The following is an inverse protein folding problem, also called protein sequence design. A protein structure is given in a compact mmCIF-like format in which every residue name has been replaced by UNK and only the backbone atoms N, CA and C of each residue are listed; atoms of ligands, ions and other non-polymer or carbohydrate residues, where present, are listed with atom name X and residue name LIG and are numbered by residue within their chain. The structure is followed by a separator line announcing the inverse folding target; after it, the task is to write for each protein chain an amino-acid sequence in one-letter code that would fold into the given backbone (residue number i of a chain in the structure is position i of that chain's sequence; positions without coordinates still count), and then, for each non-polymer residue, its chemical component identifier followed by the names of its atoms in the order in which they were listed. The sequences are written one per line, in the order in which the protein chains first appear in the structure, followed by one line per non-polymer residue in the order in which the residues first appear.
data_IF_300714792752
#
_entry.id   IF_300714792752
#
_cell.length_a   1.000
_cell.length_b   1.000
_cell.length_c   1.000
_cell.angle_alpha   90.00
_cell.angle_beta   90.00
_cell.angle_gamma   90.00
#
_symmetry.space_group_name_H-M   'P 1'
#
loop_
_entity.id
_entity.type
_entity.pdbx_description
1 polymer ?
#
# COMPACT_ATOMS: atom_id res chain seq x y z
N UNK A 1 4.86 12.64 -9.88
CA UNK A 1 4.78 12.80 -8.50
C UNK A 1 5.51 11.97 -7.99
N UNK A 2 6.00 12.26 -6.40
CA UNK A 2 7.03 11.75 -6.09
C UNK A 2 6.42 10.76 -5.07
N UNK A 3 7.31 9.53 -5.20
CA UNK A 3 7.02 8.04 -4.50
C UNK A 3 7.82 7.82 -3.31
N UNK A 4 7.82 8.03 -2.29
CA UNK A 4 8.89 7.29 -1.47
C UNK A 4 8.34 6.15 -0.63
N UNK A 5 9.44 5.87 0.04
CA UNK A 5 9.21 4.06 1.16
C UNK A 5 9.10 4.63 2.39
N UNK A 6 9.45 5.93 2.77
CA UNK A 6 9.34 6.77 3.94
C UNK A 6 8.97 7.88 4.36
N UNK A 7 8.68 8.27 5.16
CA UNK A 7 7.90 10.08 5.71
C UNK A 7 9.41 10.51 5.72
N UNK A 8 10.36 10.22 5.93
CA UNK A 8 12.05 10.97 6.06
C UNK A 8 12.58 10.81 4.58
N UNK A 9 12.07 10.15 3.77
CA UNK A 9 12.58 10.19 2.65
C UNK A 9 11.64 11.36 1.57
N UNK A 10 10.20 11.42 1.85
CA UNK A 10 9.08 12.08 1.15
C UNK A 10 9.81 13.95 1.56
N UNK A 11 9.88 13.69 3.34
CA UNK A 11 10.79 15.42 3.36
C UNK A 11 11.60 15.68 3.39
N UNK A 12 12.96 14.67 3.53
CA UNK A 12 14.38 14.97 3.07
C UNK A 12 13.96 15.23 1.00
N UNK A 13 13.35 14.12 0.34
CA UNK A 13 13.47 14.84 -1.02
C UNK A 13 12.49 16.25 -1.06
N UNK A 14 11.54 16.40 -0.54
CA UNK A 14 10.81 18.01 -0.71
C UNK A 14 11.87 19.21 0.27
N UNK A 15 12.85 18.82 0.66
CA UNK A 15 13.66 20.07 1.64
C UNK A 15 14.44 20.48 0.32
N UNK A 16 15.33 19.25 -0.22
CA UNK A 16 16.01 19.43 -1.11
C UNK A 16 15.76 20.03 -2.83
N UNK A 17 14.52 19.65 -3.00
CA UNK A 17 13.79 20.14 -3.80
C UNK A 17 13.44 21.86 -3.76
N UNK A 18 13.44 22.07 -2.65
CA UNK A 18 13.27 23.57 -2.34
C UNK A 18 14.47 24.37 -2.14
N UNK A 19 15.65 24.28 -1.97
CA UNK A 19 16.54 24.69 -1.64
C UNK A 19 17.14 24.81 -3.09
N UNK A 20 16.81 23.62 -4.25
CA UNK A 20 17.28 23.73 -5.34
C UNK A 20 16.38 24.80 -6.23
N UNK A 21 15.41 25.26 -5.99
CA UNK A 21 14.38 26.07 -6.51
C UNK A 21 14.88 27.43 -5.88
N UNK A 22 15.12 27.82 -4.90
CA UNK A 22 15.15 28.93 -4.07
C UNK A 22 17.31 29.53 -5.04
N UNK A 23 17.55 28.61 -5.28
CA UNK A 23 18.87 29.05 -6.24
C UNK A 23 18.08 29.86 -7.59
N UNK A 24 17.90 30.83 -7.58
CA UNK A 24 17.43 31.47 -8.85
C UNK A 24 18.84 32.13 -9.77
N UNK A 25 18.62 31.77 -10.90
CA UNK A 25 19.72 33.07 -12.25
C UNK A 25 19.42 34.30 -11.93
N UNK A 26 20.26 35.09 -11.94
CA UNK A 26 19.69 36.73 -12.26
C UNK A 26 18.60 36.97 -13.25
N UNK A 27 17.77 37.92 -12.09
CA UNK A 27 16.85 38.51 -12.81
C UNK A 27 15.18 37.50 -13.04
N UNK A 28 15.67 36.39 -12.40
CA UNK A 28 14.57 35.18 -12.35
C UNK A 28 14.28 34.62 -11.01
N UNK A 29 12.87 34.12 -11.47
CA UNK A 29 12.77 33.31 -9.45
C UNK A 29 11.62 32.45 -10.30
N UNK A 30 11.82 31.32 -8.70
CA UNK A 30 10.62 30.16 -9.21
C UNK A 30 10.40 29.87 -7.96
N UNK A 31 9.53 29.30 -8.05
CA UNK A 31 8.61 28.83 -6.74
C UNK A 31 8.22 27.32 -6.43
N UNK A 32 7.70 26.49 -5.98
CA UNK A 32 7.60 24.86 -5.85
C UNK A 32 6.23 24.70 -4.67
N UNK A 33 5.50 24.29 -4.94
CA UNK A 33 4.43 23.54 -4.43
C UNK A 33 4.09 22.43 -4.36
N UNK A 34 3.70 21.93 -3.12
CA UNK A 34 3.56 20.62 -3.00
C UNK A 34 2.07 19.88 -2.40
N UNK A 35 1.33 19.90 -3.33
CA UNK A 35 0.00 18.84 -2.62
C UNK A 35 0.05 17.28 -2.12
N UNK A 36 -0.61 17.81 -1.65
CA UNK A 36 -0.26 16.34 -0.46
C UNK A 36 -1.68 15.44 -1.26
N UNK A 37 -0.59 13.94 -1.30
CA UNK A 37 -0.88 12.95 -1.89
C UNK A 37 -1.38 11.80 -0.98
N UNK A 38 -0.98 10.42 -1.40
CA UNK A 38 -1.58 9.35 -0.47
C UNK A 38 0.42 9.37 0.61
N UNK A 39 -0.19 8.80 1.79
CA UNK A 39 1.26 8.92 2.61
C UNK A 39 1.76 7.35 2.43
N UNK A 40 3.48 7.61 2.12
CA UNK A 40 4.00 6.25 2.00
C UNK A 40 3.11 5.22 3.00
N UNK A 41 2.98 4.46 2.92
CA UNK A 41 3.03 2.64 3.82
C UNK A 41 4.36 2.43 4.27
N UNK A 42 4.60 1.97 5.35
CA UNK A 42 5.70 1.50 5.83
C UNK A 42 5.62 -0.25 5.94
N UNK A 43 6.20 -1.32 5.91
CA UNK A 43 6.04 -2.52 6.25
C UNK A 43 6.40 -2.52 7.92
N UNK A 44 5.19 -2.09 8.52
CA UNK A 44 5.29 -2.47 9.70
C UNK A 44 5.77 -4.25 10.46
N UNK A 45 6.21 -4.50 11.41
CA UNK A 45 5.85 -5.68 12.29
C UNK A 45 4.58 -6.77 12.23
N UNK A 46 3.40 -5.67 12.65
CA UNK A 46 2.26 -6.02 12.41
C UNK A 46 1.82 -6.41 11.08
N UNK A 47 1.94 -5.11 10.07
CA UNK A 47 1.40 -5.69 8.99
C UNK A 47 2.20 -6.72 8.25
N UNK A 48 3.11 -7.64 8.68
CA UNK A 48 3.75 -8.70 8.40
C UNK A 48 3.04 -10.12 9.16
N UNK A 49 2.74 -9.72 10.77
CA UNK A 49 1.98 -10.46 11.17
C UNK A 49 0.20 -10.87 10.29
N UNK A 50 0.10 -9.83 9.89
CA UNK A 50 -1.50 -9.98 9.40
C UNK A 50 -1.00 -10.51 8.06
N UNK A 51 -0.50 -10.27 7.29
CA UNK A 51 -0.10 -11.42 6.08
C UNK A 51 0.43 -12.29 6.16
N UNK A 52 1.16 -12.88 7.19
CA UNK A 52 1.37 -14.17 7.85
C UNK A 52 -0.16 -14.92 8.09
N UNK A 53 -1.01 -14.44 8.93
CA UNK A 53 -2.42 -15.66 8.74
C UNK A 53 -2.72 -15.11 7.43
N UNK A 54 -2.97 -13.97 6.68
CA UNK A 54 -3.55 -14.46 5.07
C UNK A 54 -2.86 -15.42 4.35
N UNK A 55 -1.41 -15.46 4.47
CA UNK A 55 -0.57 -16.63 3.85
C UNK A 55 -1.13 -18.06 4.10
N UNK A 56 -1.51 -18.00 5.67
CA UNK A 56 -2.47 -19.40 6.13
C UNK A 56 -3.42 -19.86 5.48
N UNK A 57 -4.28 -18.31 5.58
CA UNK A 57 -5.94 -18.74 4.80
C UNK A 57 -5.45 -19.23 3.28
N UNK A 58 -4.51 -18.60 2.51
CA UNK A 58 -4.80 -18.43 0.71
C UNK A 58 -3.43 -20.50 1.07
N UNK A 59 -2.83 -20.65 1.44
CA UNK A 59 -2.88 -22.04 1.68
C UNK A 59 -3.29 -23.14 2.11
N UNK A 60 -4.46 -22.62 3.03
CA UNK A 60 -5.92 -23.79 3.21
C UNK A 60 -6.85 -23.75 2.23
N UNK A 61 -6.75 -22.58 1.81
CA UNK A 61 -7.57 -22.77 -0.27
C UNK A 61 -6.90 -23.27 -1.09
N UNK A 62 -5.57 -23.85 -1.11
CA UNK A 62 -4.94 -24.38 -1.82
C UNK A 62 -4.43 -23.55 -2.99
N UNK A 63 -3.79 -22.21 -2.94
CA UNK A 63 -3.42 -21.66 -3.91
C UNK A 63 -1.97 -20.78 -3.37
N UNK A 64 -1.44 -21.55 -2.14
CA UNK A 64 0.35 -21.49 -2.02
C UNK A 64 0.75 -19.82 -1.02
N UNK A 65 1.52 -19.93 -0.40
CA UNK A 65 2.12 -18.72 0.44
C UNK A 65 1.92 -17.77 -0.22
N UNK A 66 1.34 -16.30 0.50
CA UNK A 66 1.73 -15.13 0.06
C UNK A 66 2.80 -14.21 0.45
N UNK A 67 3.39 -13.48 -0.45
CA UNK A 67 4.81 -12.45 0.12
C UNK A 67 3.82 -11.23 -0.40
N UNK A 68 5.03 -10.66 0.88
CA UNK A 68 5.30 -8.85 0.39
C UNK A 68 5.77 -8.66 -0.60
N UNK A 69 4.64 -7.59 -1.18
CA UNK A 69 5.17 -6.94 -2.39
C UNK A 69 6.60 -5.78 -2.04
N UNK A 70 7.54 -5.51 -2.55
CA UNK A 70 8.48 -4.65 -2.43
C UNK A 70 8.09 -3.41 -2.71
N UNK A 71 8.82 -2.58 -1.76
CA UNK A 71 8.09 -1.38 -1.18
C UNK A 71 8.39 -0.77 -2.66
N UNK A 72 9.16 -0.41 -3.44
CA UNK A 72 9.25 0.09 -4.46
C UNK A 72 8.64 0.10 -5.82
N UNK A 73 8.01 -1.66 -5.79
CA UNK A 73 6.76 -1.84 -6.59
C UNK A 73 5.43 -1.46 -6.33
N UNK A 74 5.35 -0.95 -5.18
CA UNK A 74 3.93 -0.99 -4.58
C UNK A 74 3.20 0.22 -4.91
N UNK A 75 1.86 0.27 -5.51
CA UNK A 75 1.08 1.79 -5.85
C UNK A 75 0.59 2.46 -4.57
N UNK A 76 0.61 3.60 -4.35
CA UNK A 76 -0.48 4.16 -3.70
C UNK A 76 -1.71 3.51 -3.33
N UNK A 77 -2.96 3.06 -1.99
CA UNK A 77 -3.82 2.81 -1.80
C UNK A 77 -4.70 3.56 -0.55
N UNK A 78 -5.63 3.17 -0.47
CA UNK A 78 -6.17 4.25 0.75
C UNK A 78 -5.80 3.80 2.32
N UNK A 79 -5.37 2.57 2.32
CA UNK A 79 -4.65 1.53 3.71
C UNK A 79 -3.82 2.81 4.29
N UNK A 80 -2.97 3.55 3.57
CA UNK A 80 -2.14 4.29 3.39
C UNK A 80 -2.49 5.02 4.51
N UNK A 81 -3.94 5.92 4.44
CA UNK A 81 -4.28 6.79 5.39
C UNK A 81 -4.49 5.88 7.02
N UNK A 82 -4.67 4.70 7.01
CA UNK A 82 -5.27 4.12 8.03
C UNK A 82 -3.66 3.43 8.62
N UNK A 83 -2.98 3.07 7.86
CA UNK A 83 -1.87 2.39 8.54
C UNK A 83 -1.01 2.78 9.95
N UNK A 84 -0.63 3.95 9.74
CA UNK A 84 -0.23 4.50 10.61
C UNK A 84 -0.78 4.38 12.32
N UNK A 85 -2.09 3.91 12.18
CA UNK A 85 -3.13 3.74 13.68
C UNK A 85 -3.39 2.37 13.62
N UNK A 86 -3.48 1.15 12.84
CA UNK A 86 -3.85 0.07 12.86
C UNK A 86 -2.69 -0.70 11.61
N UNK A 87 -2.24 -1.81 12.16
CA UNK A 87 -2.00 -3.19 11.32
C UNK A 87 -2.58 -3.14 9.82
N UNK A 88 -2.38 -3.11 9.04
CA UNK A 88 -3.29 -3.25 7.71
C UNK A 88 -2.27 -3.87 6.74
N UNK A 89 -3.07 -4.09 5.52
CA UNK A 89 -2.86 -4.41 4.34
C UNK A 89 -3.81 -4.32 3.08
N UNK A 90 -3.46 -4.59 1.87
CA UNK A 90 -3.98 -4.11 0.46
C UNK A 90 -3.32 -5.42 -0.61
N UNK A 91 -4.35 -5.36 -1.75
CA UNK A 91 -4.46 -6.21 -2.60
C UNK A 91 -5.51 -7.20 -2.28
N UNK A 92 -6.39 -7.48 -1.55
CA UNK A 92 -7.38 -8.74 -1.05
C UNK A 92 -8.31 -9.15 -2.61
N UNK A 93 -8.51 -7.78 -3.01
CA UNK A 93 -9.23 -8.27 -4.46
C UNK A 93 -9.27 -8.96 -5.32
N UNK A 94 -10.24 -9.09 -6.18
CA UNK A 94 -10.42 -10.00 -7.17
C UNK A 94 -8.85 -9.61 -8.19
N UNK A 95 -8.53 -10.33 -9.16
CA UNK A 95 -7.45 -9.77 -10.27
C UNK A 95 -8.39 -9.05 -11.29
N UNK A 96 -7.55 -8.64 -11.66
CA UNK A 96 -7.21 -7.55 -12.87
C UNK A 96 -6.12 -7.28 -13.54
N UNK A 97 -6.58 -6.49 -14.67
CA UNK A 97 -5.78 -6.38 -16.00
C UNK A 97 -5.56 -4.66 -16.48
N UNK A 98 -4.75 -4.22 -16.80
CA UNK A 98 -5.03 -3.35 -17.35
C UNK A 98 -5.43 -1.56 -16.49
N UNK A 99 -4.93 -1.71 -15.11
CA UNK A 99 -5.13 -0.91 -13.93
C UNK A 99 -5.15 0.29 -14.89
N UNK A 100 -5.52 1.64 -14.61
CA UNK A 100 -5.37 3.07 -14.68
C UNK A 100 -5.64 3.15 -16.07
N UNK A 101 -6.39 2.32 -17.25
CA UNK A 101 -6.39 2.55 -18.55
C UNK A 101 -7.91 2.18 -19.12
N UNK A 102 -8.10 2.98 -20.68
CA UNK A 102 -9.29 2.42 -21.23
C UNK A 102 -9.62 0.87 -21.11
N UNK A 103 -8.53 -0.12 -20.72
CA UNK A 103 -8.58 -0.93 -21.21
C UNK A 103 -9.06 -1.94 -19.96
N UNK A 104 -9.24 -1.30 -18.80
CA UNK A 104 -8.98 -2.04 -17.14
C UNK A 104 -10.24 -3.00 -17.27
N UNK A 105 -10.27 -4.28 -16.84
CA UNK A 105 -10.97 -5.06 -16.51
C UNK A 105 -10.43 -6.15 -15.90
N UNK A 106 -11.82 -6.62 -15.03
CA UNK A 106 -11.20 -7.57 -13.61
C UNK A 106 -11.69 -8.82 -14.43
N UNK A 107 -11.33 -9.95 -13.41
CA UNK A 107 -11.35 -11.36 -13.66
C UNK A 107 -12.62 -11.80 -12.92
N UNK A 108 -14.24 -11.77 -13.09
CA UNK A 108 -15.15 -11.87 -12.44
C UNK A 108 -15.14 -13.47 -12.04
N UNK A 109 -14.05 -14.24 -12.37
CA UNK A 109 -13.59 -16.04 -12.02
C UNK A 109 -13.26 -16.11 -10.79
N UNK A 110 -12.18 -14.95 -10.67
CA UNK A 110 -11.50 -14.69 -9.12
C UNK A 110 -11.92 -14.16 -8.58
N UNK A 111 -13.13 -13.68 -8.55
CA UNK A 111 -14.06 -12.74 -7.40
C UNK A 111 -14.18 -13.36 -6.30
N UNK A 112 -14.89 -14.90 -6.67
CA UNK A 112 -15.37 -15.95 -5.13
C UNK A 112 -14.47 -16.46 -4.31
N UNK A 113 -13.18 -16.51 -4.79
CA UNK A 113 -11.75 -16.86 -4.25
C UNK A 113 -11.54 -15.32 -3.33
N UNK A 114 -11.30 -14.05 -4.12
CA UNK A 114 -11.34 -12.99 -3.42
C UNK A 114 -11.94 -13.04 -1.87
N UNK A 115 -13.39 -13.35 -2.25
CA UNK A 115 -14.29 -13.02 -0.56
C UNK A 115 -14.11 -13.86 0.16
N UNK A 116 -14.20 -15.29 -0.54
CA UNK A 116 -13.74 -16.19 0.76
C UNK A 116 -12.27 -16.20 1.63
N UNK A 117 -11.18 -15.72 1.11
CA UNK A 117 -10.35 -15.34 1.54
C UNK A 117 -10.29 -14.19 2.54
N UNK A 118 -10.82 -13.14 1.81
CA UNK A 118 -11.02 -12.07 2.99
C UNK A 118 -12.12 -12.59 4.18
N UNK A 119 -13.32 -12.91 3.60
CA UNK A 119 -14.07 -13.32 5.11
C UNK A 119 -13.45 -14.32 6.18
N UNK A 120 -12.50 -15.38 5.78
CA UNK A 120 -11.66 -16.02 6.34
C UNK A 120 -10.82 -15.63 7.23
N UNK A 121 -10.28 -14.49 6.39
CA UNK A 121 -9.19 -13.56 7.24
C UNK A 121 -10.08 -12.66 8.54
N UNK A 122 -11.02 -12.07 8.19
CA UNK A 122 -11.38 -11.97 9.34
C UNK A 122 -11.94 -12.12 10.36
N UNK A 123 -12.51 -13.12 10.06
CA UNK A 123 -12.57 -14.47 11.27
C UNK A 123 -11.52 -15.26 11.88
N UNK A 124 -10.18 -15.36 11.38
CA UNK A 124 -9.45 -15.35 12.05
C UNK A 124 -9.01 -14.32 13.01
N UNK A 125 -8.61 -13.33 12.23
CA UNK A 125 -8.25 -12.28 13.26
C UNK A 125 -9.08 -12.08 14.04
N UNK A 126 -10.49 -12.20 13.91
CA UNK A 126 -11.43 -11.53 15.29
C UNK A 126 -11.26 -12.59 16.17
N UNK A 127 -10.75 -13.62 16.08
CA UNK A 127 -10.67 -14.78 17.04
C UNK A 127 -9.13 -14.68 17.82
N UNK A 128 -8.33 -13.87 17.64
CA UNK A 128 -6.99 -13.19 18.67
C UNK A 128 -7.80 -12.14 19.53
N UNK A 129 -8.71 -11.61 19.41
CA UNK A 129 -8.86 -10.75 20.97
C UNK A 129 -9.77 -11.65 21.99
N UNK A 130 -10.39 -12.70 22.01
CA UNK A 130 -11.12 -13.33 22.84
C UNK A 130 -9.55 -14.39 23.71
N UNK A 131 -8.62 -14.31 23.18
CA UNK A 131 -7.35 -15.10 24.34
C UNK A 131 -6.40 -13.94 24.60
N UNK A 132 -6.78 -12.78 25.03
CA UNK A 132 -6.26 -12.35 26.04
C UNK A 132 -6.56 -11.28 27.08
#
# INVERSE_FOLDING_TARGET
GIRTISQDQLERAQSAMRAIVAQNLPQTSATIEFSEGYPPMFPSEGNRDVLSVLSAVNEDLGRGAMHELDPSRRGAADVSFVSPYTDAIAGLGPLGKGGHTPHERVDLSSMPLAIKRAAILIYRLSQVEESS
#
